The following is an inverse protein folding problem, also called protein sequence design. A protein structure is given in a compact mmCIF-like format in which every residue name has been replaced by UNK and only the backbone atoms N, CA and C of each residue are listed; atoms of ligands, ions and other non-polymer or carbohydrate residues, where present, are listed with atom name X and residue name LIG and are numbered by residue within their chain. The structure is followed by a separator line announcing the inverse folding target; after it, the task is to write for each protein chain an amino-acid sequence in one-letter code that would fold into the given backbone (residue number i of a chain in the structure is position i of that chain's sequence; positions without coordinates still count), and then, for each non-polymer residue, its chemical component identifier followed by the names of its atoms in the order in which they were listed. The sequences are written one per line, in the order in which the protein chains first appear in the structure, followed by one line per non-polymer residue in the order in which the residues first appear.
data_IF_524308983748
#
_entry.id   IF_524308983748
#
_cell.length_a   1.000
_cell.length_b   1.000
_cell.length_c   1.000
_cell.angle_alpha   90.00
_cell.angle_beta   90.00
_cell.angle_gamma   90.00
#
_symmetry.space_group_name_H-M   'P 1'
#
loop_
_entity.id
_entity.type
_entity.pdbx_description
1 polymer ?
#
# COMPACT_ATOMS: atom_id res chain seq x y z
N UNK A 1 16.39 28.01 3.81
CA UNK A 1 15.23 28.71 2.95
C UNK A 1 14.59 27.38 2.04
N UNK A 2 15.52 26.87 0.90
CA UNK A 2 14.93 25.90 -0.08
C UNK A 2 15.00 25.00 0.60
N UNK A 3 15.72 24.02 1.68
CA UNK A 3 15.80 22.97 2.07
C UNK A 3 14.98 22.41 2.84
N UNK A 4 14.67 23.85 4.13
CA UNK A 4 13.58 24.18 4.97
C UNK A 4 12.17 23.62 4.56
N UNK A 5 11.98 23.90 3.15
CA UNK A 5 10.92 23.67 2.66
C UNK A 5 10.39 22.76 2.07
N UNK A 6 11.69 22.29 1.40
CA UNK A 6 11.22 20.39 1.03
C UNK A 6 11.41 19.54 2.34
N UNK A 7 12.20 19.79 3.51
CA UNK A 7 12.04 19.00 4.45
C UNK A 7 10.46 18.99 5.26
N UNK A 8 10.32 20.33 5.23
CA UNK A 8 9.02 20.36 5.81
C UNK A 8 7.84 19.45 4.92
N UNK A 9 7.78 19.87 3.47
CA UNK A 9 7.41 18.95 2.68
C UNK A 9 7.68 17.31 1.90
N UNK A 10 8.64 17.01 3.07
CA UNK A 10 8.93 15.82 2.68
C UNK A 10 7.79 14.67 3.08
N UNK A 11 7.53 13.77 2.73
CA UNK A 11 6.84 12.51 2.99
C UNK A 11 7.43 11.71 4.10
N UNK A 12 6.64 11.65 5.02
CA UNK A 12 6.71 11.06 5.98
C UNK A 12 6.76 9.28 6.10
N UNK A 13 7.59 8.73 5.40
CA UNK A 13 7.29 7.22 4.79
C UNK A 13 7.02 6.73 6.19
N UNK A 14 7.63 6.90 7.03
CA UNK A 14 7.58 5.97 8.13
C UNK A 14 5.96 6.03 9.24
N UNK A 15 5.41 7.23 8.73
CA UNK A 15 3.77 7.72 9.21
C UNK A 15 3.33 6.75 8.04
N UNK A 16 3.22 6.33 6.69
CA UNK A 16 2.70 6.33 5.44
C UNK A 16 2.67 4.63 5.86
N UNK A 17 3.65 3.96 6.23
CA UNK A 17 4.02 2.66 6.72
C UNK A 17 2.83 2.17 7.48
N UNK A 18 3.13 2.92 9.05
CA UNK A 18 2.15 2.55 9.77
C UNK A 18 0.94 3.00 9.80
N UNK A 19 0.33 3.82 8.83
CA UNK A 19 -0.88 4.12 8.35
C UNK A 19 -1.20 2.82 7.22
N UNK A 20 -0.87 2.45 6.53
CA UNK A 20 -1.02 1.22 5.88
C UNK A 20 -0.89 -0.18 6.93
N UNK A 21 -0.14 0.02 8.23
CA UNK A 21 -0.19 -1.56 8.88
C UNK A 21 -1.36 -1.46 9.31
N UNK A 22 -1.84 -0.55 10.03
CA UNK A 22 -3.45 -0.27 10.72
C UNK A 22 -4.30 -0.87 9.51
N UNK A 23 -4.84 -0.46 8.29
CA UNK A 23 -5.86 -0.34 7.54
C UNK A 23 -5.91 -1.91 6.60
N UNK A 24 -4.49 -2.15 6.35
CA UNK A 24 -4.22 -3.34 5.93
C UNK A 24 -5.35 -4.88 6.21
N UNK A 25 -5.79 -5.70 5.52
CA UNK A 25 -6.37 -6.59 5.90
C UNK A 25 -5.31 -7.83 6.86
N UNK A 26 -5.77 -8.19 8.46
CA UNK A 26 -5.60 -8.64 8.77
C UNK A 26 -4.62 -10.06 8.03
N UNK A 27 -5.32 -10.96 7.42
CA UNK A 27 -4.45 -11.56 6.21
C UNK A 27 -3.83 -11.49 5.47
N UNK A 28 -3.45 -9.86 5.22
CA UNK A 28 -2.39 -9.30 3.91
C UNK A 28 -1.40 -9.27 4.40
N UNK A 29 -0.14 -9.56 3.89
CA UNK A 29 1.13 -9.21 4.30
C UNK A 29 2.00 -8.51 3.07
N UNK A 30 2.60 -7.81 3.23
CA UNK A 30 3.72 -7.21 2.07
C UNK A 30 5.22 -7.90 2.31
N UNK A 31 5.45 -7.88 0.63
CA UNK A 31 6.38 -8.08 0.48
C UNK A 31 7.17 -7.52 -0.68
N UNK A 32 7.03 -6.61 -0.95
CA UNK A 32 7.44 -4.88 -1.21
C UNK A 32 6.68 -3.67 -0.92
N UNK A 33 7.66 -2.99 -0.63
CA UNK A 33 7.47 -1.00 -0.35
C UNK A 33 8.15 -0.43 -0.78
N UNK A 34 7.70 0.31 -1.78
CA UNK A 34 8.65 1.43 -2.91
C UNK A 34 8.11 2.88 -2.58
N UNK A 35 8.84 3.73 -2.13
CA UNK A 35 7.87 5.11 -2.21
C UNK A 35 9.08 5.95 -3.05
N UNK A 36 8.35 6.64 -4.01
CA UNK A 36 8.71 7.68 -4.63
C UNK A 36 8.09 8.79 -4.78
N UNK A 37 8.80 9.78 -4.61
CA UNK A 37 7.90 11.33 -4.58
C UNK A 37 6.99 11.38 -3.81
N UNK A 38 5.53 11.45 -4.12
CA UNK A 38 3.63 11.61 -3.76
C UNK A 38 3.31 9.90 -3.65
N UNK A 39 4.43 8.94 -4.39
CA UNK A 39 3.90 8.05 -5.04
C UNK A 39 4.06 6.45 -3.83
N UNK A 40 3.70 5.55 -3.75
CA UNK A 40 4.08 4.41 -3.39
C UNK A 40 3.49 3.04 -4.29
N UNK A 41 4.85 1.84 -4.36
CA UNK A 41 4.10 0.81 -4.97
C UNK A 41 4.33 -0.06 -3.74
N UNK A 42 3.28 -0.75 -3.92
CA UNK A 42 3.00 -2.21 -2.61
C UNK A 42 3.14 -3.42 -3.71
N UNK A 43 3.56 -3.89 -3.20
CA UNK A 43 3.55 -5.82 -3.57
C UNK A 43 3.01 -6.14 -2.09
N UNK A 44 2.46 -7.62 -2.77
CA UNK A 44 1.81 -8.40 -1.53
C UNK A 44 1.06 -9.89 -1.59
N UNK A 45 0.73 -10.20 -0.50
CA UNK A 45 -0.82 -11.80 -0.68
C UNK A 45 -1.34 -11.22 0.44
N UNK A 46 -2.62 -12.06 -0.38
CA UNK A 46 -3.97 -11.84 0.90
C UNK A 46 -4.44 -12.84 0.27
N UNK A 47 -5.57 -12.99 1.51
CA UNK A 47 -6.18 -14.24 1.13
C UNK A 47 -7.51 -13.34 0.20
N UNK A 48 -7.47 -12.16 -0.04
CA UNK A 48 -8.55 -11.67 -0.92
C UNK A 48 -7.77 -10.19 -1.38
N UNK A 49 -7.56 -10.04 -2.19
CA UNK A 49 -6.69 -8.85 -2.69
C UNK A 49 -7.95 -7.68 -3.03
N UNK A 50 -8.81 -7.76 -3.59
CA UNK A 50 -9.96 -6.72 -3.34
C UNK A 50 -9.75 -6.07 -1.99
N UNK A 51 -9.45 -6.66 -0.82
CA UNK A 51 -10.16 -6.35 0.40
C UNK A 51 -9.11 -5.24 0.56
N UNK A 52 -7.70 -5.46 -0.05
CA UNK A 52 -6.25 -4.80 0.24
C UNK A 52 -6.41 -3.62 -0.57
N UNK A 53 -7.34 -3.36 -1.69
CA UNK A 53 -7.31 -2.51 -2.56
C UNK A 53 -8.61 -1.47 -1.77
N UNK A 54 -9.49 -1.93 -0.88
CA UNK A 54 -10.56 -1.50 -0.55
C UNK A 54 -10.07 -0.82 1.12
N UNK A 55 -9.20 -1.41 1.24
CA UNK A 55 -8.57 -0.53 2.48
C UNK A 55 -7.43 0.41 2.92
N UNK A 56 -7.32 0.56 1.28
CA UNK A 56 -5.68 1.45 1.24
C UNK A 56 -7.04 2.33 0.75
N UNK A 57 -7.98 2.42 0.07
CA UNK A 57 -8.66 4.27 -0.97
C UNK A 57 -9.03 4.82 0.89
N UNK A 58 -9.17 3.74 1.95
CA UNK A 58 -9.90 4.33 3.28
C UNK A 58 -8.74 4.75 3.69
N UNK A 59 -7.11 4.08 3.67
CA UNK A 59 -6.00 4.75 4.50
C UNK A 59 -6.14 6.14 4.40
N UNK A 60 -5.58 7.31 5.88
CA UNK A 60 -4.67 8.10 5.58
C UNK A 60 -3.95 8.63 4.82
N UNK A 61 -3.88 9.77 4.37
CA UNK A 61 -2.93 10.47 2.88
C UNK A 61 -2.74 9.83 2.07
N UNK A 62 -4.10 8.86 1.59
CA UNK A 62 -4.20 8.20 0.21
C UNK A 62 -4.91 8.77 -0.91
N UNK A 63 -4.32 9.38 -1.44
CA UNK A 63 -5.48 10.37 -2.89
C UNK A 63 -5.89 9.33 -3.99
N UNK A 64 -5.50 7.99 -4.01
CA UNK A 64 -6.06 7.47 -5.20
C UNK A 64 -4.97 5.94 -5.31
N UNK A 65 -5.83 4.57 -5.39
CA UNK A 65 -5.35 3.51 -5.62
C UNK A 65 -6.02 3.09 -6.81
N UNK A 66 -4.93 2.45 -7.44
CA UNK A 66 -4.92 1.50 -8.91
C UNK A 66 -4.11 0.12 -8.62
N UNK A 67 -4.17 -1.30 -9.60
CA UNK A 67 -3.97 -2.20 -9.56
C UNK A 67 -2.77 -1.49 -10.75
N UNK A 68 -1.41 -2.14 -10.17
CA UNK A 68 0.19 -1.76 -10.94
C UNK A 68 0.41 -2.99 -12.15
N UNK A 69 -0.24 -4.38 -11.34
CA UNK A 69 -0.44 -5.21 -12.08
C UNK A 69 -1.90 -6.20 -12.37
N UNK A 70 -2.06 -7.45 -12.86
CA UNK A 70 -3.11 -8.38 -12.43
C UNK A 70 -2.86 -8.77 -11.47
N UNK A 71 -4.06 -9.25 -10.56
CA UNK A 71 -4.40 -10.12 -9.63
C UNK A 71 -4.18 -11.50 -10.06
N UNK A 72 -2.65 -12.14 -8.97
CA UNK A 72 -2.66 -13.78 -9.53
C UNK A 72 -2.96 -14.72 -8.34
N UNK A 73 -3.77 -15.74 -8.61
CA UNK A 73 -3.95 -16.32 -7.74
C UNK A 73 -2.85 -17.47 -7.78
N UNK A 74 -2.30 -17.80 -6.03
CA UNK A 74 -0.83 -18.58 -5.80
C UNK A 74 -1.73 -20.15 -5.82
N UNK A 75 -1.00 -20.85 -6.44
CA UNK A 75 -0.88 -21.96 -6.32
C UNK A 75 -1.30 -22.66 -4.91
N UNK A 76 -2.17 -23.41 -5.01
CA UNK A 76 -2.71 -24.12 -3.38
C UNK A 76 -2.01 -25.23 -3.17
N UNK A 77 -1.45 -25.05 -1.63
CA UNK A 77 -0.61 -25.43 -0.99
C UNK A 77 -1.29 -26.53 -0.16
N UNK A 78 -1.20 -27.76 -0.09
CA UNK A 78 -2.13 -28.75 1.00
C UNK A 78 -1.99 -28.02 2.04
N UNK A 79 -3.44 -27.61 2.98
CA UNK A 79 -3.69 -28.04 4.23
C UNK A 79 -3.49 -25.79 4.44
N UNK A 80 -3.23 -25.48 3.06
CA UNK A 80 -3.18 -23.68 3.23
C UNK A 80 -4.45 -23.17 2.57
N UNK A 81 -4.87 -21.82 3.30
CA UNK A 81 -6.19 -21.05 2.35
C UNK A 81 -5.51 -21.07 1.16
N UNK A 82 -5.74 -20.80 -0.50
CA UNK A 82 -5.61 -20.06 -1.35
C UNK A 82 -5.48 -18.16 -0.74
N UNK A 83 -4.18 -17.87 -1.60
CA UNK A 83 -3.66 -16.66 -1.26
C UNK A 83 -3.42 -16.18 -3.01
N UNK A 84 -3.75 -14.86 -2.94
CA UNK A 84 -4.00 -13.63 -4.10
C UNK A 84 -2.44 -12.77 -3.77
N UNK A 85 -1.60 -12.87 -5.06
CA UNK A 85 -0.20 -11.62 -4.81
C UNK A 85 -1.18 -10.47 -5.98
N UNK A 86 -1.04 -9.71 -5.00
CA UNK A 86 -1.59 -8.16 -5.66
C UNK A 86 -0.60 -7.20 -5.72
N UNK A 87 -0.07 -6.24 -6.83
CA UNK A 87 0.85 -5.04 -7.20
C UNK A 87 -0.39 -4.24 -6.98
N UNK A 88 0.07 -2.91 -5.97
CA UNK A 88 -0.99 -1.78 -6.02
C UNK A 88 0.10 -0.54 -6.15
N UNK A 89 -0.34 0.44 -7.10
CA UNK A 89 0.11 1.45 -7.05
C UNK A 89 -0.95 2.57 -6.32
N UNK A 90 -0.18 3.63 -5.26
CA UNK A 90 -1.11 4.42 -4.25
C UNK A 90 -0.62 5.67 -4.72
N UNK A 91 -1.34 6.90 -4.62
CA UNK A 91 -0.99 8.22 -4.91
C UNK A 91 -1.00 8.35 -3.39
N UNK A 92 -0.17 9.39 -3.22
CA UNK A 92 -0.47 10.20 -1.35
C UNK A 92 -0.81 11.28 -1.90
N UNK A 93 -1.61 12.40 -1.08
CA UNK A 93 -1.99 13.23 -0.74
C UNK A 93 -0.72 14.15 -0.13
N UNK A 94 -0.70 15.59 -0.74
CA UNK A 94 0.06 16.39 -0.25
C UNK A 94 0.46 16.95 1.28
N UNK A 95 -0.88 16.55 1.82
CA UNK A 95 -0.64 16.49 3.12
C UNK A 95 -2.01 15.95 4.03
N UNK A 96 -1.62 14.87 5.03
CA UNK A 96 -2.36 14.11 6.02
C UNK A 96 -3.59 15.88 6.20
N UNK A 97 -5.07 15.51 6.47
CA UNK A 97 -5.74 16.02 7.23
C UNK A 97 -5.13 16.70 8.50
#
# INVERSE_FOLDING_TARGET
LALERADRTAIRWSEVLADFSDYLPRDAYLVAFRGRADSVGVEGLAGHAAGVFAALQHAPRVAGVRADAPIRQEAPRPGRAPVERFAVAVRLAERAP
#
